data_IF_995670182318
#
_entry.id   IF_995670182318
#
_cell.length_a   1.000
_cell.length_b   1.000
_cell.length_c   1.000
_cell.angle_alpha   90.00
_cell.angle_beta   90.00
_cell.angle_gamma   90.00
#
_symmetry.space_group_name_H-M   'P 1'
#
loop_
_entity.id
_entity.type
_entity.pdbx_description
1 polymer ?
#
# COMPACT_ATOMS: atom_id res chain seq x y z
N UNK A 1 -2.82 -6.55 -49.45
CA UNK A 1 -2.07 -6.72 -48.04
C UNK A 1 -2.49 -5.45 -46.96
N UNK A 2 -3.35 -6.07 -46.14
CA UNK A 2 -3.62 -5.13 -44.45
C UNK A 2 -3.40 -6.02 -43.92
N UNK A 3 -2.64 -5.78 -42.59
CA UNK A 3 -2.29 -6.44 -41.52
C UNK A 3 -1.35 -6.42 -40.59
N UNK A 4 0.04 -5.82 -40.46
CA UNK A 4 0.95 -6.03 -39.83
C UNK A 4 1.14 -4.57 -38.84
N UNK A 5 0.92 -3.48 -39.88
CA UNK A 5 1.37 -2.05 -38.95
C UNK A 5 -0.03 -2.14 -38.12
N UNK A 6 -1.39 -2.61 -38.25
CA UNK A 6 -2.10 -2.31 -37.08
C UNK A 6 -2.24 -2.85 -36.01
N UNK A 7 -1.35 -4.37 -36.54
CA UNK A 7 -1.48 -5.08 -34.61
C UNK A 7 -0.35 -4.62 -33.94
N UNK A 8 0.89 -4.37 -33.72
CA UNK A 8 1.86 -3.71 -33.35
C UNK A 8 1.38 -2.52 -32.47
N UNK A 9 0.86 -1.10 -33.38
CA UNK A 9 0.21 -0.27 -32.86
C UNK A 9 -1.22 -0.69 -31.50
N UNK A 10 -1.40 -1.53 -32.07
CA UNK A 10 -3.30 -1.78 -31.59
C UNK A 10 -2.16 -2.59 -29.83
N UNK A 11 -1.27 -3.58 -30.15
CA UNK A 11 -0.62 -4.13 -29.24
C UNK A 11 -0.21 -3.23 -28.09
N UNK A 12 0.89 -2.27 -28.42
CA UNK A 12 1.25 -0.80 -27.71
C UNK A 12 0.54 -0.19 -26.92
N UNK A 13 -0.87 0.07 -27.44
CA UNK A 13 -1.65 0.62 -26.82
C UNK A 13 -2.51 -0.11 -25.40
N UNK A 14 -2.53 -1.25 -26.29
CA UNK A 14 -2.93 -2.45 -24.86
C UNK A 14 -2.30 -2.59 -23.45
N UNK A 15 -0.97 -2.98 -24.06
CA UNK A 15 0.24 -2.68 -22.77
C UNK A 15 -0.05 -1.54 -22.06
N UNK A 16 0.30 -0.10 -22.60
CA UNK A 16 0.21 0.85 -21.97
C UNK A 16 -1.27 1.14 -21.23
N UNK A 17 -2.09 0.32 -21.44
CA UNK A 17 -3.43 0.58 -20.69
C UNK A 17 -3.30 -0.10 -19.27
N UNK A 18 -2.71 -1.55 -19.99
CA UNK A 18 -2.58 -2.29 -18.86
C UNK A 18 -1.61 -2.21 -17.39
N UNK A 19 -0.41 -1.48 -18.10
CA UNK A 19 0.39 -0.89 -17.21
C UNK A 19 -0.08 0.21 -16.08
N UNK A 20 -1.04 1.15 -16.87
CA UNK A 20 -1.99 2.21 -16.23
C UNK A 20 -2.94 1.46 -15.07
N UNK A 21 -3.58 0.66 -15.02
CA UNK A 21 -4.63 -0.04 -14.65
C UNK A 21 -3.71 -0.78 -13.67
N UNK A 22 -2.59 -1.28 -13.70
CA UNK A 22 -1.70 -1.99 -13.06
C UNK A 22 -1.01 -1.25 -11.70
N UNK A 23 -0.64 -0.25 -12.22
CA UNK A 23 0.15 0.82 -11.06
C UNK A 23 -1.08 1.78 -10.80
N UNK A 24 -2.41 1.49 -10.88
CA UNK A 24 -3.44 1.70 -10.04
C UNK A 24 -4.22 1.26 -9.29
N UNK A 25 -3.97 -0.15 -9.34
CA UNK A 25 -4.17 -1.26 -8.54
C UNK A 25 -3.58 -1.16 -7.24
N UNK A 26 -2.13 -0.94 -7.74
CA UNK A 26 -0.97 -1.24 -7.00
C UNK A 26 -0.89 -0.14 -5.76
N UNK A 27 -1.60 0.94 -6.05
CA UNK A 27 -1.66 2.05 -5.35
C UNK A 27 -2.46 1.98 -4.93
N UNK A 28 -3.95 1.49 -5.28
CA UNK A 28 -5.10 1.14 -4.07
C UNK A 28 -5.11 -0.08 -3.12
N UNK A 29 -3.78 -1.10 -3.73
CA UNK A 29 -3.66 -2.48 -2.65
C UNK A 29 -2.83 -1.72 -1.62
N UNK A 30 -2.21 -0.70 -1.76
CA UNK A 30 -0.91 -0.10 -0.76
C UNK A 30 -1.75 0.64 0.09
N UNK A 31 -3.01 1.54 -0.27
CA UNK A 31 -3.21 2.64 0.69
C UNK A 31 -4.47 1.42 1.46
N UNK A 32 -4.81 0.07 0.68
CA UNK A 32 -5.55 -0.59 1.66
C UNK A 32 -5.22 -0.95 2.87
N UNK A 33 -3.56 -1.88 2.37
CA UNK A 33 -2.52 -2.42 3.51
C UNK A 33 -2.17 -1.06 4.28
N UNK A 34 -2.06 -0.16 4.51
CA UNK A 34 -1.49 0.73 5.03
C UNK A 34 -3.01 1.03 6.05
N UNK A 35 -3.73 1.08 5.81
CA UNK A 35 -5.06 1.25 6.25
C UNK A 35 -5.45 0.07 7.57
N UNK A 36 -5.37 -0.76 6.91
CA UNK A 36 -5.12 -2.29 7.63
C UNK A 36 -4.57 -2.17 8.97
N UNK A 37 -2.77 -1.43 8.52
CA UNK A 37 -1.54 -1.70 9.33
C UNK A 37 -2.35 -0.88 11.00
N UNK A 38 -2.88 0.61 10.26
CA UNK A 38 -3.34 1.28 11.23
C UNK A 38 -4.48 0.76 12.20
N UNK A 39 -5.41 0.02 11.31
CA UNK A 39 -6.62 0.08 12.33
C UNK A 39 -5.84 -1.17 13.44
N UNK A 40 -5.58 -2.36 13.21
CA UNK A 40 -4.66 -3.07 13.75
C UNK A 40 -4.07 -2.87 14.96
N UNK A 41 -3.70 -1.55 14.98
CA UNK A 41 -2.52 -0.87 15.66
C UNK A 41 -3.66 -0.34 16.91
N UNK A 42 -4.49 0.21 16.49
CA UNK A 42 -5.83 0.57 17.55
C UNK A 42 -6.15 -0.23 17.50
N UNK A 43 -6.38 -1.52 17.43
CA UNK A 43 -7.28 -2.34 17.84
C UNK A 43 -6.33 -3.37 19.18
N UNK A 44 -5.10 -3.21 19.25
CA UNK A 44 -4.07 -3.45 20.00
C UNK A 44 -4.30 -2.63 21.36
N UNK A 45 -4.46 -1.51 20.96
CA UNK A 45 -4.33 -0.19 22.03
C UNK A 45 -5.74 -0.57 23.03
N UNK A 46 -6.46 -1.09 22.14
CA UNK A 46 -8.12 -1.39 22.83
C UNK A 46 -8.00 -2.45 23.54
N UNK A 47 -7.54 -3.86 22.69
CA UNK A 47 -6.90 -5.20 23.58
C UNK A 47 -6.52 -4.79 25.15
N UNK A 48 -5.47 -3.78 25.15
CA UNK A 48 -4.54 -3.60 25.89
C UNK A 48 -5.24 -2.89 27.06
N UNK A 49 -6.06 -1.83 26.52
CA UNK A 49 -6.97 -0.95 27.62
C UNK A 49 -7.96 -2.33 28.29
N UNK A 50 -8.91 -3.26 27.89
CA UNK A 50 -9.42 -4.36 28.09
C UNK A 50 -9.00 -5.17 28.92
N UNK A 51 -7.50 -5.81 28.75
CA UNK A 51 -6.91 -6.76 29.05
C UNK A 51 -6.50 -5.98 30.96
N UNK A 52 -5.96 -4.39 30.83
CA UNK A 52 -5.63 -3.94 32.30
C UNK A 52 -6.66 -3.37 33.20
N UNK A 53 -7.96 -2.72 32.32
CA UNK A 53 -8.73 -1.77 33.06
C UNK A 53 -9.62 -1.01 31.94
N UNK A 54 -10.94 -0.88 31.43
CA UNK A 54 -11.49 -0.39 30.62
C UNK A 54 -11.51 1.21 31.01
N UNK A 55 -11.31 2.05 32.05
CA UNK A 55 -11.12 2.99 31.80
C UNK A 55 -9.51 3.59 31.88
N UNK A 56 -8.44 2.89 32.17
CA UNK A 56 -7.02 2.78 31.23
C UNK A 56 -7.04 3.22 29.69
N UNK A 57 -7.79 3.34 28.95
CA UNK A 57 -8.68 3.55 27.62
C UNK A 57 -8.05 4.97 27.04
N UNK A 58 -7.64 5.14 26.18
CA UNK A 58 -6.99 6.47 25.61
C UNK A 58 -7.35 6.62 24.36
N UNK A 59 -8.39 7.43 23.87
CA UNK A 59 -8.67 7.67 22.18
C UNK A 59 -7.36 8.15 21.56
N UNK A 60 -6.69 9.19 21.95
CA UNK A 60 -5.73 10.05 21.67
C UNK A 60 -4.82 9.30 21.40
N UNK A 61 -4.39 8.76 22.47
CA UNK A 61 -3.35 7.20 22.15
C UNK A 61 -3.20 6.47 21.24
N UNK A 62 -4.73 5.62 21.47
CA UNK A 62 -5.03 4.96 20.33
C UNK A 62 -4.92 5.56 18.72
N UNK A 63 -5.16 7.05 17.93
CA UNK A 63 -5.04 8.03 17.24
C UNK A 63 -3.58 8.14 17.15
N UNK A 64 -3.08 8.23 18.17
CA UNK A 64 -1.35 8.12 17.89
C UNK A 64 -0.85 6.86 17.38
N UNK A 65 -1.49 5.70 17.99
CA UNK A 65 -1.02 4.83 17.74
C UNK A 65 -1.32 4.32 16.13
N UNK A 66 -2.73 4.85 15.62
CA UNK A 66 -2.71 4.59 14.55
C UNK A 66 -1.73 5.00 13.57
N UNK A 67 -1.97 6.33 13.73
CA UNK A 67 -0.81 7.53 12.72
C UNK A 67 0.19 6.55 12.87
N UNK A 68 1.19 6.53 13.73
CA UNK A 68 2.58 5.59 13.64
C UNK A 68 2.92 4.56 12.90
N UNK A 69 1.89 3.95 13.32
CA UNK A 69 1.73 2.30 12.32
C UNK A 69 1.63 2.82 10.70
N UNK A 70 0.58 3.96 10.50
CA UNK A 70 0.37 4.32 9.15
C UNK A 70 1.83 5.08 8.60
N UNK A 71 2.60 5.79 9.36
CA UNK A 71 3.21 6.40 8.99
C UNK A 71 4.84 5.14 8.66
N UNK A 72 4.71 4.23 9.21
CA UNK A 72 5.80 3.31 9.42
C UNK A 72 5.76 2.00 8.16
N UNK A 73 4.58 1.66 8.13
CA UNK A 73 4.31 1.06 6.91
C UNK A 73 4.60 1.51 5.43
N UNK A 74 3.47 3.05 6.17
CA UNK A 74 4.24 3.60 4.02
C UNK A 74 5.82 4.00 3.62
N UNK A 75 6.58 4.06 5.05
CA UNK A 75 8.17 4.04 4.66
C UNK A 75 8.37 3.16 4.00
N UNK A 76 8.68 1.99 5.03
CA UNK A 76 8.81 0.80 4.50
C UNK A 76 8.32 0.30 3.32
N UNK A 77 6.92 0.45 2.74
CA UNK A 77 6.79 0.20 1.81
C UNK A 77 7.32 1.03 0.41
N UNK A 78 7.76 2.16 0.80
CA UNK A 78 7.98 2.86 -0.32
C UNK A 78 9.87 2.31 -0.76
N UNK A 79 10.40 2.41 0.99
CA UNK A 79 11.68 1.88 1.10
C UNK A 79 12.09 0.40 -0.33
N UNK A 80 10.76 -0.51 0.15
CA UNK A 80 11.12 -1.77 -0.26
C UNK A 80 10.62 -1.73 -2.23
N UNK A 81 10.01 -0.63 -2.53
CA UNK A 81 9.72 -0.65 -3.46
C UNK A 81 10.97 0.14 -4.30
N UNK A 82 11.24 0.96 -3.67
CA UNK A 82 12.50 1.83 -4.67
C UNK A 82 13.61 0.68 -4.78
N UNK A 83 13.98 -0.22 -3.33
CA UNK A 83 14.64 -0.95 -3.04
C UNK A 83 15.03 -2.10 -4.75
N UNK A 84 13.69 -2.43 -4.76
CA UNK A 84 13.09 -3.17 -5.62
C UNK A 84 13.81 -2.74 -7.62
N UNK A 85 13.18 -1.70 -7.16
CA UNK A 85 13.51 -0.61 -8.47
C UNK A 85 14.92 -0.61 -9.05
N UNK A 86 16.00 -0.64 -7.99
CA UNK A 86 17.36 -0.50 -8.33
C UNK A 86 17.56 -2.04 -8.40
N UNK A 87 17.36 -2.80 -7.68
CA UNK A 87 17.78 -4.59 -8.27
C UNK A 87 17.32 -4.77 -9.76
N UNK A 88 16.38 -4.04 -10.12
CA UNK A 88 15.54 -4.57 -11.55
C UNK A 88 16.55 -3.37 -12.69
N UNK A 89 17.04 -2.47 -12.23
CA UNK A 89 17.33 -1.53 -12.96
C UNK A 89 19.18 -1.93 -13.38
N UNK A 90 19.71 -2.41 -12.39
CA UNK A 90 21.25 -3.38 -12.22
C UNK A 90 21.23 -5.01 -12.62
N UNK A 91 20.18 -5.39 -12.91
CA UNK A 91 20.35 -6.58 -13.37
C UNK A 91 20.10 -7.42 -15.01
#
# INVERSE_FOLDING_TARGET
MFGAKTGTEGLKSDLAKILREEGSLVKELSQVATEAAGLHARLETIEKALESSPDSYNSKEADEMESKAKDKYTSELENSMKADAKDKANG
#
